data_IF_356110064061
#
_entry.id   IF_356110064061
#
_cell.length_a   1.000
_cell.length_b   1.000
_cell.length_c   1.000
_cell.angle_alpha   90.00
_cell.angle_beta   90.00
_cell.angle_gamma   90.00
#
_symmetry.space_group_name_H-M   'P 1'
#
loop_
_entity.id
_entity.type
_entity.pdbx_description
1 polymer ?
#
# COMPACT_ATOMS: atom_id res chain seq x y z
N UNK A 1 -18.76 8.53 16.08
CA UNK A 1 -19.62 8.79 14.64
C UNK A 1 -20.03 7.93 13.44
N UNK A 2 -20.74 7.55 12.96
CA UNK A 2 -20.70 6.68 11.76
C UNK A 2 -20.25 7.27 10.37
N UNK A 3 -19.75 6.24 9.82
CA UNK A 3 -18.77 7.40 8.43
C UNK A 3 -19.96 7.20 7.24
N UNK A 4 -19.87 7.93 5.93
CA UNK A 4 -20.26 7.16 4.81
C UNK A 4 -19.88 6.15 4.35
N UNK A 5 -18.49 5.55 4.62
CA UNK A 5 -18.56 4.32 4.59
C UNK A 5 -18.66 3.25 4.73
N UNK A 6 -18.70 3.59 6.37
CA UNK A 6 -19.55 2.45 7.14
C UNK A 6 -20.96 2.32 6.68
N UNK A 7 -21.74 3.29 6.74
CA UNK A 7 -23.05 3.23 6.18
C UNK A 7 -23.06 2.52 4.64
N UNK A 8 -22.64 2.49 3.81
CA UNK A 8 -22.55 1.75 2.67
C UNK A 8 -22.33 0.25 3.14
N UNK A 9 -21.73 0.25 3.90
CA UNK A 9 -21.35 -1.53 4.56
C UNK A 9 -23.17 -1.83 4.79
N UNK A 10 -23.21 -0.99 6.03
CA UNK A 10 -24.75 -1.07 6.75
C UNK A 10 -25.88 -1.50 5.45
N UNK A 11 -25.94 -1.10 4.47
CA UNK A 11 -26.93 -0.81 3.26
C UNK A 11 -26.74 -2.19 2.89
N UNK A 12 -25.59 -3.02 2.55
CA UNK A 12 -24.99 -3.99 2.04
C UNK A 12 -25.47 -5.42 2.85
N UNK A 13 -25.55 -5.07 3.95
CA UNK A 13 -25.51 -6.41 5.14
C UNK A 13 -24.32 -6.60 5.48
N UNK A 14 -22.88 -5.80 4.82
CA UNK A 14 -21.61 -6.33 5.35
C UNK A 14 -21.16 -6.07 6.52
N UNK A 15 -20.64 -7.75 7.12
CA UNK A 15 -20.36 -7.06 8.44
C UNK A 15 -18.58 -6.33 8.43
N UNK A 16 -18.61 -5.79 9.26
CA UNK A 16 -17.14 -4.87 9.36
C UNK A 16 -17.09 -4.25 11.06
N UNK A 17 -15.50 -3.91 11.55
CA UNK A 17 -15.01 -3.70 12.61
C UNK A 17 -14.72 -2.10 12.00
N UNK A 18 -15.06 -0.93 12.85
CA UNK A 18 -14.45 0.45 13.07
C UNK A 18 -13.44 0.10 14.28
N UNK A 19 -12.13 0.11 13.45
CA UNK A 19 -10.56 0.44 14.39
C UNK A 19 -10.43 1.95 14.62
N UNK A 20 -10.13 2.41 15.92
CA UNK A 20 -9.43 3.88 15.93
C UNK A 20 -8.44 4.04 16.36
N UNK A 21 -7.61 4.86 16.06
CA UNK A 21 -6.50 5.06 16.24
C UNK A 21 -5.72 6.42 16.43
N UNK A 22 -5.18 6.83 17.15
CA UNK A 22 -4.54 8.45 17.08
C UNK A 22 -4.13 8.76 15.66
N UNK A 23 -4.80 10.06 15.80
CA UNK A 23 -4.12 10.80 14.74
C UNK A 23 -3.16 11.71 14.71
N UNK A 24 -1.56 11.44 14.00
CA UNK A 24 -0.67 12.30 13.88
C UNK A 24 -0.74 12.79 12.50
N UNK A 25 -1.05 14.46 12.59
CA UNK A 25 -1.38 14.91 11.45
C UNK A 25 0.05 15.26 10.16
N UNK A 26 1.16 14.66 10.94
CA UNK A 26 2.29 14.69 10.37
C UNK A 26 2.93 13.37 9.69
N UNK A 27 2.47 12.52 10.07
CA UNK A 27 2.64 11.42 9.74
C UNK A 27 0.76 10.47 9.60
N UNK A 28 0.50 10.25 8.30
CA UNK A 28 -0.86 9.99 7.99
C UNK A 28 0.12 8.62 6.59
N UNK A 29 0.89 8.05 7.07
CA UNK A 29 1.23 6.69 5.95
C UNK A 29 0.12 5.60 6.76
N UNK A 30 0.14 4.50 6.06
CA UNK A 30 -0.02 3.53 6.29
C UNK A 30 0.72 2.52 6.92
N UNK A 31 1.76 2.61 6.76
CA UNK A 31 2.89 2.12 7.99
C UNK A 31 2.49 1.98 9.04
N UNK A 32 2.34 3.68 9.29
CA UNK A 32 1.95 4.30 10.57
C UNK A 32 0.75 3.74 11.28
N UNK A 33 -0.10 4.01 10.49
CA UNK A 33 -1.49 3.31 11.12
C UNK A 33 -1.33 2.36 11.25
N UNK A 34 -0.75 1.33 10.47
CA UNK A 34 -0.88 -0.40 10.57
C UNK A 34 -0.27 -0.45 12.05
N UNK A 35 1.04 0.08 12.55
CA UNK A 35 1.65 0.13 13.77
C UNK A 35 0.61 0.33 15.04
N UNK A 36 0.00 1.64 15.03
CA UNK A 36 -1.06 2.18 15.91
C UNK A 36 -1.82 1.51 15.98
N UNK A 37 -2.35 0.19 15.27
CA UNK A 37 -3.10 -0.54 15.41
C UNK A 37 -2.75 -2.10 15.22
N UNK A 38 -1.53 -2.64 15.58
CA UNK A 38 -1.20 -3.27 15.86
C UNK A 38 -1.76 -4.87 14.53
N UNK A 39 -1.77 -4.35 13.38
CA UNK A 39 -1.74 -5.27 12.52
C UNK A 39 -0.55 -4.94 11.55
N UNK A 40 0.08 -5.88 10.93
CA UNK A 40 0.56 -6.23 9.47
C UNK A 40 0.55 -4.98 8.55
N UNK A 41 1.69 -4.03 8.27
CA UNK A 41 1.21 -3.31 6.94
C UNK A 41 0.93 -3.52 5.57
N UNK A 42 1.06 -4.91 5.28
CA UNK A 42 0.53 -5.48 4.46
C UNK A 42 -0.47 -6.13 4.54
N UNK A 43 -1.77 -5.85 5.52
CA UNK A 43 -2.77 -6.23 6.16
C UNK A 43 -3.66 -4.61 6.16
N UNK A 44 -2.83 -3.61 5.76
CA UNK A 44 -3.96 -2.32 5.95
C UNK A 44 -3.51 -1.73 4.63
N UNK A 45 -4.61 -1.54 4.16
CA UNK A 45 -4.43 -0.69 2.37
C UNK A 45 -4.78 0.43 2.38
N UNK A 46 -4.22 1.17 1.46
CA UNK A 46 -4.50 2.52 0.85
C UNK A 46 -4.62 2.57 -0.56
N UNK A 47 -5.71 3.84 -0.42
CA UNK A 47 -6.70 3.69 -1.85
C UNK A 47 -5.84 5.34 -2.62
N UNK A 48 -5.62 5.10 -3.78
CA UNK A 48 -5.06 5.98 -4.78
C UNK A 48 -5.73 6.59 -5.65
N UNK A 49 -5.86 7.62 -5.62
CA UNK A 49 -6.69 8.37 -7.05
C UNK A 49 -5.50 8.07 -8.69
N UNK A 50 -5.85 7.07 -9.63
CA UNK A 50 -5.45 7.70 -10.48
C UNK A 50 -6.01 8.10 -11.66
N UNK A 51 -5.36 8.59 -12.84
CA UNK A 51 -5.91 8.89 -13.79
C UNK A 51 -5.04 8.39 -15.30
N UNK A 52 -6.38 7.33 -16.04
CA UNK A 52 -5.53 7.16 -17.49
C UNK A 52 -6.20 7.79 -18.29
N UNK A 53 -5.19 7.22 -19.93
CA UNK A 53 -5.93 8.28 -20.74
C UNK A 53 -7.02 7.94 -21.51
N UNK A 54 -7.29 6.55 -21.34
CA UNK A 54 -8.70 6.34 -22.09
C UNK A 54 -9.76 6.12 -21.48
N UNK A 55 -9.71 5.76 -20.05
CA UNK A 55 -10.52 5.64 -19.11
C UNK A 55 -10.96 6.89 -17.80
N UNK A 56 -10.05 7.78 -17.80
CA UNK A 56 -10.22 8.99 -16.91
C UNK A 56 -9.71 8.27 -15.22
N UNK A 57 -10.69 8.78 -14.71
CA UNK A 57 -10.57 8.36 -13.10
C UNK A 57 -10.48 7.30 -12.39
N UNK A 58 -9.95 6.55 -12.22
CA UNK A 58 -10.36 5.18 -11.43
C UNK A 58 -9.36 5.27 -10.07
N UNK A 59 -9.80 4.13 -8.93
CA UNK A 59 -9.13 4.21 -7.65
C UNK A 59 -8.53 2.45 -7.67
N UNK A 60 -6.87 2.82 -7.14
CA UNK A 60 -6.39 1.83 -6.54
C UNK A 60 -5.88 1.66 -5.58
N UNK A 61 -6.31 0.38 -5.07
CA UNK A 61 -6.53 -0.41 -3.53
C UNK A 61 -5.37 -1.20 -3.26
N UNK A 62 -4.09 -0.61 -2.69
CA UNK A 62 -2.96 -1.49 -2.82
C UNK A 62 -2.41 -1.28 -1.02
N UNK A 63 -1.79 -2.36 -0.94
CA UNK A 63 -1.09 -2.70 0.77
C UNK A 63 -0.21 -1.75 0.90
N UNK A 64 -0.43 -1.03 2.08
CA UNK A 64 0.16 0.28 2.91
C UNK A 64 1.54 0.14 2.52
N UNK A 65 2.53 -0.84 2.71
CA UNK A 65 3.70 -1.10 2.33
C UNK A 65 4.11 -0.59 1.26
N UNK A 66 3.64 -1.06 -0.04
CA UNK A 66 3.84 -1.23 -1.29
C UNK A 66 3.75 0.44 -1.89
N UNK A 67 4.19 0.15 -3.77
CA UNK A 67 3.74 1.32 -4.41
C UNK A 67 3.32 0.92 -5.37
N UNK A 68 2.33 1.77 -6.36
CA UNK A 68 1.15 1.50 -7.55
C UNK A 68 2.55 1.48 -8.33
N UNK A 69 2.33 0.34 -9.48
CA UNK A 69 2.66 -0.50 -10.53
C UNK A 69 2.07 0.19 -11.49
N UNK A 70 2.40 1.59 -11.99
CA UNK A 70 1.71 2.25 -13.08
C UNK A 70 1.58 1.73 -14.39
N UNK A 71 3.03 0.76 -15.02
CA UNK A 71 2.01 0.24 -15.84
C UNK A 71 1.64 -1.53 -15.92
N UNK A 72 1.50 -1.90 -15.23
CA UNK A 72 0.54 -3.13 -14.61
C UNK A 72 -0.69 -2.55 -14.26
N UNK A 73 -1.03 -1.25 -13.90
CA UNK A 73 -2.14 -0.62 -13.27
C UNK A 73 -3.03 -0.45 -14.64
N UNK A 74 -1.84 0.23 -14.90
CA UNK A 74 -2.21 0.64 -16.79
C UNK A 74 -3.38 -0.69 -17.97
N UNK A 75 -2.40 -1.62 -17.82
CA UNK A 75 -2.75 -2.63 -18.27
C UNK A 75 -4.13 -3.68 -17.87
N UNK A 76 -4.20 -3.74 -16.30
CA UNK A 76 -5.51 -4.16 -15.88
C UNK A 76 -6.47 -3.19 -16.15
N UNK A 77 -6.57 -1.76 -16.29
CA UNK A 77 -7.36 -0.78 -16.22
C UNK A 77 -7.66 -0.52 -17.77
N UNK A 78 -6.89 -1.13 -18.99
CA UNK A 78 -7.26 -0.98 -20.07
C UNK A 78 -6.79 0.26 -21.17
N UNK A 79 -5.92 1.04 -19.95
CA UNK A 79 -5.52 2.11 -20.52
C UNK A 79 -3.59 2.60 -21.01
N UNK A 80 -3.26 3.11 -22.02
CA UNK A 80 -2.12 3.23 -22.66
C UNK A 80 -1.41 3.53 -21.52
N UNK A 81 -1.82 4.75 -20.61
CA UNK A 81 -0.45 5.23 -19.52
C UNK A 81 -1.70 5.90 -18.64
N UNK A 82 -1.31 5.44 -17.42
CA UNK A 82 -1.95 5.89 -15.92
C UNK A 82 -0.98 6.77 -15.29
N UNK A 83 -1.15 8.05 -14.82
CA UNK A 83 -0.67 8.51 -13.77
C UNK A 83 -1.53 8.73 -12.30
N UNK A 84 -0.96 9.10 -11.32
CA UNK A 84 -1.62 9.30 -9.89
C UNK A 84 -2.04 10.44 -9.28
N UNK A 85 -3.23 10.98 -9.28
CA UNK A 85 -3.48 11.98 -9.68
C UNK A 85 -3.34 12.80 -8.30
N UNK A 86 -2.75 13.88 -8.72
CA UNK A 86 -2.03 14.92 -7.50
C UNK A 86 -2.95 15.25 -6.30
N UNK A 87 -2.23 15.69 -5.13
CA UNK A 87 -2.84 15.28 -3.67
C UNK A 87 -4.21 16.80 -3.70
N UNK A 88 -3.52 17.89 -4.57
CA UNK A 88 -4.68 18.57 -4.24
C UNK A 88 -5.61 18.44 -5.13
N UNK A 89 -5.81 17.37 -6.11
CA UNK A 89 -7.37 17.32 -6.93
C UNK A 89 -7.76 16.23 -5.95
N UNK A 90 -7.40 15.51 -5.56
CA UNK A 90 -8.19 14.21 -4.45
C UNK A 90 -9.22 14.47 -3.77
N UNK A 91 -9.73 15.47 -3.33
CA UNK A 91 -10.39 15.74 -2.17
C UNK A 91 -11.73 16.45 -2.95
N UNK A 92 -11.55 17.45 -3.80
CA UNK A 92 -12.41 17.85 -5.36
C UNK A 92 -13.27 16.64 -6.20
N UNK A 93 -12.23 15.48 -6.03
CA UNK A 93 -12.67 14.59 -7.20
C UNK A 93 -13.48 13.80 -6.16
N UNK A 94 -13.06 13.01 -5.32
CA UNK A 94 -13.74 11.98 -3.97
C UNK A 94 -14.26 12.46 -3.29
N UNK A 95 -14.10 13.69 -2.73
CA UNK A 95 -14.62 14.20 -1.43
C UNK A 95 -13.94 13.94 0.05
N UNK A 96 -12.47 12.61 0.06
CA UNK A 96 -11.79 12.65 0.96
C UNK A 96 -10.66 13.48 0.36
N UNK A 97 -9.94 13.54 2.22
CA UNK A 97 -9.14 13.97 2.11
C UNK A 97 -7.64 13.06 2.38
N UNK A 98 -6.21 13.70 2.04
CA UNK A 98 -5.59 12.92 2.54
C UNK A 98 -5.67 12.16 3.75
N UNK A 99 -5.08 10.77 3.75
CA UNK A 99 -5.04 10.47 4.92
C UNK A 99 -6.50 9.72 5.38
N UNK A 100 -7.48 9.88 4.49
CA UNK A 100 -9.02 9.21 4.65
C UNK A 100 -9.61 9.03 3.25
N UNK A 101 -8.59 8.73 2.06
CA UNK A 101 -9.49 8.37 0.99
C UNK A 101 -9.67 6.62 1.30
N UNK A 102 -10.54 6.50 0.67
CA UNK A 102 -11.90 5.08 0.25
C UNK A 102 -12.06 4.93 -0.88
N UNK A 103 -12.57 3.74 -1.51
CA UNK A 103 -13.31 3.45 -2.44
C UNK A 103 -14.40 3.05 -2.19
N UNK A 104 -14.76 3.07 -1.06
CA UNK A 104 -16.66 3.23 -0.47
C UNK A 104 -17.09 4.65 -0.58
N UNK A 105 -18.09 4.54 -1.09
CA UNK A 105 -19.32 5.57 -1.06
C UNK A 105 -18.49 7.04 -1.61
N UNK A 106 -17.61 6.84 -2.76
CA UNK A 106 -17.08 7.75 -3.33
C UNK A 106 -18.57 8.93 -3.84
N UNK A 107 -18.31 9.89 -4.38
CA UNK A 107 -19.55 11.03 -5.32
C UNK A 107 -19.71 10.68 -6.12
N UNK A 108 -18.45 9.85 -7.26
CA UNK A 108 -19.07 8.91 -8.54
C UNK A 108 -18.72 7.43 -8.62
N UNK A 109 -19.31 6.99 -9.08
CA UNK A 109 -18.78 5.24 -9.35
C UNK A 109 -18.00 5.00 -10.19
N UNK A 110 -16.15 5.47 -9.50
CA UNK A 110 -15.40 4.82 -10.12
C UNK A 110 -15.04 3.56 -9.94
N UNK A 111 -13.85 3.35 -11.25
CA UNK A 111 -13.45 1.57 -11.28
C UNK A 111 -12.49 1.56 -9.93
N UNK A 112 -12.89 0.66 -9.55
CA UNK A 112 -11.82 0.38 -8.29
C UNK A 112 -11.07 -1.37 -9.05
N UNK A 113 -9.93 -1.14 -9.12
CA UNK A 113 -8.58 -1.93 -8.63
C UNK A 113 -7.86 -2.18 -7.57
N UNK A 114 -7.95 -3.55 -7.32
CA UNK A 114 -7.37 -3.99 -5.53
C UNK A 114 -6.47 -4.65 -6.30
N UNK A 115 -5.57 -4.70 -5.67
CA UNK A 115 -3.93 -5.74 -5.87
C UNK A 115 -4.76 -6.85 -4.82
N UNK A 116 -3.97 -7.81 -5.75
CA UNK A 116 -4.48 -9.47 -5.69
C UNK A 116 -3.38 -9.60 -4.27
N UNK A 117 -2.35 -9.06 -3.58
CA UNK A 117 -2.16 -9.26 -2.34
C UNK A 117 -3.37 -9.57 -1.33
N UNK A 118 -4.35 -8.69 -1.53
CA UNK A 118 -5.58 -8.83 -0.43
C UNK A 118 -5.87 -10.10 -0.36
N UNK A 119 -5.96 -10.90 -1.22
CA UNK A 119 -6.61 -12.55 -1.36
C UNK A 119 -5.74 -13.23 0.03
N UNK A 120 -4.26 -12.73 0.27
CA UNK A 120 -3.98 -13.75 1.81
C UNK A 120 -4.11 -13.11 2.81
N UNK A 121 -5.16 -12.18 2.73
CA UNK A 121 -6.12 -11.82 4.25
C UNK A 121 -7.20 -12.15 4.30
N UNK A 122 -8.08 -13.15 4.86
CA UNK A 122 -9.28 -13.12 4.91
C UNK A 122 -9.74 -12.15 5.75
N UNK A 123 -9.50 -11.36 5.78
CA UNK A 123 -9.95 -9.83 6.17
C UNK A 123 -8.08 -8.77 6.14
N UNK A 124 -9.32 -7.48 5.58
CA UNK A 124 -8.40 -6.08 5.10
C UNK A 124 -8.76 -5.40 5.97
N UNK A 125 -7.65 -3.95 5.98
CA UNK A 125 -8.12 -3.13 7.20
C UNK A 125 -7.89 -1.63 5.67
N UNK A 126 -9.41 -1.37 5.51
CA UNK A 126 -8.67 -0.22 4.41
C UNK A 126 -9.29 1.43 5.50
N UNK A 127 -9.62 2.53 5.04
CA UNK A 127 -9.57 3.61 5.51
C UNK A 127 -11.08 3.60 5.36
N UNK A 128 -12.34 4.08 6.76
CA UNK A 128 -13.57 4.26 6.86
C UNK A 128 -13.89 6.08 6.29
N UNK A 129 -12.97 6.53 5.80
CA UNK A 129 -13.07 8.16 5.20
C UNK A 129 -12.72 9.04 5.86
N UNK A 130 -12.60 9.04 6.54
CA UNK A 130 -11.79 10.07 7.63
C UNK A 130 -10.67 9.35 8.77
N UNK A 131 -9.35 10.57 9.00
CA UNK A 131 -8.64 10.35 9.99
C UNK A 131 -8.94 9.91 10.91
N UNK A 132 -8.21 8.59 11.51
CA UNK A 132 -8.05 8.01 12.70
C UNK A 132 -9.42 7.18 13.22
N UNK A 133 -9.82 6.85 11.68
CA UNK A 133 -10.60 4.93 11.61
C UNK A 133 -10.46 4.56 10.50
N UNK A 134 -10.53 2.80 11.03
CA UNK A 134 -10.29 1.97 9.40
C UNK A 134 -11.21 1.05 9.69
N UNK A 135 -11.72 0.57 8.90
CA UNK A 135 -12.64 -0.39 8.30
C UNK A 135 -12.28 -1.75 8.68
N UNK A 136 -12.13 -2.24 9.21
CA UNK A 136 -11.70 -4.26 9.08
C UNK A 136 -13.25 -4.86 8.47
N UNK A 137 -12.61 -5.29 7.66
CA UNK A 137 -13.86 -6.17 7.05
C UNK A 137 -13.41 -7.68 6.24
N UNK A 138 -14.11 -8.67 6.00
CA UNK A 138 -13.79 -9.44 4.87
C UNK A 138 -13.31 -9.10 3.23
N UNK A 139 -12.25 -9.88 2.69
CA UNK A 139 -11.47 -9.22 1.85
C UNK A 139 -12.92 -9.39 0.29
N UNK A 140 -13.53 -11.03 0.77
CA UNK A 140 -14.46 -10.67 -0.44
C UNK A 140 -15.60 -10.43 -0.25
N UNK A 141 -16.05 -9.29 0.62
CA UNK A 141 -17.26 -8.61 0.54
C UNK A 141 -16.54 -7.19 0.52
N UNK A 142 -15.18 -6.67 0.94
CA UNK A 142 -14.83 -5.49 0.05
C UNK A 142 -14.72 -5.74 -1.14
N UNK A 143 -14.32 -6.65 -1.82
CA UNK A 143 -14.62 -6.62 -3.36
C UNK A 143 -15.81 -6.86 -3.68
N UNK A 144 -16.64 -7.13 -3.42
CA UNK A 144 -18.29 -7.08 -3.73
C UNK A 144 -18.65 -5.43 -3.54
N UNK A 145 -18.29 -5.27 -2.00
CA UNK A 145 -19.21 -3.94 -1.85
C UNK A 145 -18.41 -2.76 -2.71
N UNK A 146 -17.49 -2.92 -3.64
CA UNK A 146 -16.76 -1.80 -4.70
C UNK A 146 -16.56 -2.57 -6.07
N UNK A 147 -17.59 -3.34 -6.15
CA UNK A 147 -17.66 -4.16 -7.64
C UNK A 147 -16.16 -3.82 -8.23
N UNK A 148 -14.66 -4.37 -7.67
CA UNK A 148 -13.56 -4.19 -7.63
C UNK A 148 -13.11 -5.60 -8.88
N UNK A 149 -12.57 -5.00 -9.61
CA UNK A 149 -11.38 -5.95 -10.47
C UNK A 149 -9.90 -6.44 -9.90
N UNK A 150 -9.77 -7.69 -9.37
CA UNK A 150 -8.20 -7.89 -8.58
C UNK A 150 -7.25 -8.21 -9.49
N UNK A 151 -6.04 -7.58 -9.63
CA UNK A 151 -5.23 -7.94 -10.38
C UNK A 151 -3.77 -7.78 -9.75
N UNK A 152 -2.53 -8.04 -10.01
CA UNK A 152 -1.16 -7.43 -9.70
C UNK A 152 -0.81 -6.36 -10.03
N UNK A 153 -1.16 -5.15 -9.38
CA UNK A 153 -0.81 -3.83 -9.17
C UNK A 153 0.40 -2.67 -8.32
N UNK A 154 0.64 -3.24 -7.92
CA UNK A 154 1.49 -3.20 -6.37
C UNK A 154 3.04 -3.80 -6.44
N UNK A 155 3.87 -3.16 -6.54
CA UNK A 155 5.45 -3.45 -6.24
C UNK A 155 5.81 -3.15 -4.50
N UNK A 156 6.73 -3.53 -4.15
CA UNK A 156 6.86 -3.60 -3.15
C UNK A 156 7.77 -2.40 -2.95
N UNK A 157 7.58 -1.77 -1.88
CA UNK A 157 8.75 -0.03 -1.61
C UNK A 157 10.05 -1.38 -1.22
N UNK A 158 10.77 -1.23 -2.37
CA UNK A 158 12.32 -1.50 -2.15
C UNK A 158 12.78 -0.21 -0.89
N UNK A 159 12.97 -0.41 0.24
CA UNK A 159 13.57 0.30 0.91
C UNK A 159 15.23 0.95 0.20
N UNK A 160 14.87 1.71 -0.08
CA UNK A 160 16.57 2.24 -0.11
C UNK A 160 17.06 1.79 1.07
N UNK A 161 17.89 0.35 1.39
CA UNK A 161 19.01 0.53 2.65
C UNK A 161 19.49 1.95 2.30
N UNK A 162 19.83 2.94 3.24
CA UNK A 162 20.62 3.65 3.11
C UNK A 162 21.68 2.98 4.14
N UNK A 163 22.70 2.18 3.00
CA UNK A 163 23.95 1.94 3.13
C UNK A 163 24.98 2.48 3.73
N UNK A 164 25.30 2.70 4.82
CA UNK A 164 26.44 3.98 5.52
C UNK A 164 27.39 3.97 4.49
N UNK A 165 27.45 5.05 3.33
CA UNK A 165 28.28 5.34 2.52
C UNK A 165 29.71 5.77 3.87
N UNK A 166 30.87 4.54 2.97
CA UNK A 166 31.67 4.52 3.92
C UNK A 166 32.17 4.81 5.34
N UNK A 167 31.82 3.48 5.58
CA UNK A 167 32.26 2.77 6.70
C UNK A 167 32.77 1.33 6.43
N UNK A 168 34.13 1.09 6.35
CA UNK A 168 34.88 -0.31 6.44
C UNK A 168 34.12 -1.34 7.15
N UNK A 169 33.54 -2.28 6.75
CA UNK A 169 33.19 -3.04 7.23
C UNK A 169 34.24 -3.90 8.24
N UNK A 170 34.16 -4.10 9.68
CA UNK A 170 34.64 -5.17 10.42
C UNK A 170 34.18 -6.39 9.87
N UNK A 171 35.40 -7.54 10.24
CA UNK A 171 35.16 -9.18 10.27
C UNK A 171 34.03 -9.45 10.42
N UNK A 172 33.55 -9.04 12.10
CA UNK A 172 32.42 -9.76 12.85
C UNK A 172 30.82 -9.28 11.90
N UNK A 173 31.06 -8.37 11.40
CA UNK A 173 29.59 -7.66 10.44
C UNK A 173 29.61 -8.70 8.84
N UNK A 174 30.44 -9.25 8.77
CA UNK A 174 30.80 -10.28 7.34
C UNK A 174 30.27 -11.47 7.58
N UNK A 175 30.52 -11.86 9.08
CA UNK A 175 29.71 -13.09 9.54
C UNK A 175 27.97 -13.30 9.41
N UNK A 176 27.72 -12.02 9.77
CA UNK A 176 26.06 -11.77 9.39
C UNK A 176 25.62 -11.70 7.79
N UNK A 177 26.09 -11.99 6.94
CA UNK A 177 25.49 -12.23 5.82
C UNK A 177 25.28 -13.79 5.24
N UNK A 178 24.34 -13.56 4.91
CA UNK A 178 23.63 -14.95 3.56
C UNK A 178 24.34 -14.67 2.47
N UNK A 179 24.91 -16.14 2.17
CA UNK A 179 25.80 -16.23 1.03
C UNK A 179 25.12 -15.57 -0.32
N UNK A 180 24.23 -15.44 -0.15
CA UNK A 180 23.31 -14.51 -1.33
C UNK A 180 23.42 -13.41 -1.39
N UNK A 181 24.19 -12.67 -0.72
CA UNK A 181 24.01 -11.30 -0.27
C UNK A 181 25.34 -10.69 -0.69
N UNK A 182 26.42 -11.51 -0.76
CA UNK A 182 27.91 -11.25 -1.26
C UNK A 182 28.17 -11.34 -2.83
N UNK A 183 27.77 -12.06 -3.58
CA UNK A 183 27.54 -12.17 -4.97
C UNK A 183 27.29 -11.09 -5.77
N UNK A 184 26.68 -9.93 -4.94
CA UNK A 184 26.14 -9.00 -5.60
C UNK A 184 26.70 -7.84 -6.15
N UNK A 185 27.77 -7.10 -5.14
CA UNK A 185 27.88 -6.43 -5.20
C UNK A 185 29.47 -5.39 -4.78
N UNK A 186 30.31 -6.75 -4.70
CA UNK A 186 32.09 -6.21 -4.43
C UNK A 186 33.19 -6.79 -5.35
N UNK A 187 33.60 -5.69 -5.89
CA UNK A 187 34.90 -6.67 -6.33
C UNK A 187 35.82 -7.06 -4.78
N UNK A 188 36.13 -8.35 -4.87
CA UNK A 188 37.01 -8.38 -4.06
C UNK A 188 38.40 -8.18 -4.08
N UNK A 189 38.88 -7.82 -3.75
CA UNK A 189 40.78 -7.40 -3.73
C UNK A 189 41.46 -8.70 -3.04
N UNK A 190 42.19 -9.19 -3.84
CA UNK A 190 42.85 -10.64 -3.51
C UNK A 190 43.57 -10.42 -1.99
N UNK A 191 43.81 -9.36 -1.60
CA UNK A 191 44.07 -8.86 -0.12
C UNK A 191 43.06 -9.17 1.32
N UNK A 192 42.02 -9.78 1.06
CA UNK A 192 40.74 -9.51 1.75
C UNK A 192 40.77 -11.38 1.74
N UNK A 193 41.40 -12.29 0.64
CA UNK A 193 41.18 -13.59 0.38
C UNK A 193 41.98 -14.15 1.46
N UNK A 194 43.09 -13.45 1.66
CA UNK A 194 44.22 -14.12 2.23
C UNK A 194 43.95 -14.57 4.01
N UNK A 195 43.16 -13.86 4.65
CA UNK A 195 43.09 -14.13 6.42
C UNK A 195 41.67 -14.69 6.42
N UNK A 196 41.35 -15.68 5.11
CA UNK A 196 39.91 -16.54 6.06
C UNK A 196 40.42 -17.56 5.96
N UNK A 197 41.73 -18.31 5.66
CA UNK A 197 42.05 -19.70 5.92
C UNK A 197 43.10 -19.79 6.86
N UNK A 198 43.43 -18.96 7.93
CA UNK A 198 44.08 -18.75 9.17
C UNK A 198 43.19 -18.89 9.98
#
# INVERSE_FOLDING_TARGET
>A
MKTNAARALDRLEIDYELLSYEVDPADLVATSTAKKLGLPADQVFKTLVVEGDRHGVALAVIPGSYRLNLKAFARLSGDRKVDTVPLKQVQPLTGYRRGGVTALACKKPYRVFVDEWAQVYERIAVSAGIRGQMILLATADYVKATDAVLGNIAKKRLLKQRWPQKRLLKQSDVLFLSGHELRGQFRITAATMGRLNQ
#
